data_IF_033911159062
#
_entry.id   IF_033911159062
#
_cell.length_a   1.000
_cell.length_b   1.000
_cell.length_c   1.000
_cell.angle_alpha   90.00
_cell.angle_beta   90.00
_cell.angle_gamma   90.00
#
_symmetry.space_group_name_H-M   'P 1'
#
loop_
_entity.id
_entity.type
_entity.pdbx_description
1 polymer ?
#
# COMPACT_ATOMS: atom_id res chain seq x y z
N UNK A 1 5.44 -18.05 20.43
CA UNK A 1 5.62 -16.79 20.30
C UNK A 1 4.34 -16.44 20.22
N UNK A 2 3.81 -15.35 20.74
CA UNK A 2 2.66 -14.71 20.87
C UNK A 2 2.46 -13.47 19.90
N UNK A 3 1.61 -13.19 18.70
CA UNK A 3 2.02 -11.63 18.10
C UNK A 3 1.12 -11.65 17.79
N UNK A 4 0.88 -10.16 17.94
CA UNK A 4 -0.56 -9.09 17.46
C UNK A 4 -0.62 -8.58 16.60
N UNK A 5 -1.21 -8.47 15.19
CA UNK A 5 -1.11 -7.72 14.24
C UNK A 5 -2.21 -6.81 14.09
N UNK A 6 -1.93 -5.28 13.88
CA UNK A 6 -2.99 -4.71 14.22
C UNK A 6 -3.68 -4.23 12.66
N UNK A 7 -3.87 -4.26 11.70
CA UNK A 7 -4.42 -3.73 9.92
C UNK A 7 -4.99 -2.83 10.28
N UNK A 8 -5.06 -0.99 9.43
CA UNK A 8 -5.87 -0.75 9.44
C UNK A 8 -5.43 0.66 8.20
N UNK A 9 -6.38 0.43 7.59
CA UNK A 9 -6.57 1.61 6.73
C UNK A 9 -6.87 3.02 7.35
N UNK A 10 -6.06 3.86 7.26
CA UNK A 10 -6.28 5.27 8.05
C UNK A 10 -6.86 6.25 6.94
N UNK A 11 -7.24 6.11 6.17
CA UNK A 11 -8.09 6.78 5.01
C UNK A 11 -7.16 8.00 4.90
N UNK A 12 -6.61 8.85 3.80
CA UNK A 12 -5.33 9.10 3.28
C UNK A 12 -6.62 11.08 3.90
N UNK A 13 -5.58 11.93 4.32
CA UNK A 13 -6.48 13.20 4.53
C UNK A 13 -7.13 13.83 3.47
N UNK A 14 -6.64 13.57 2.40
CA UNK A 14 -7.20 14.00 0.90
C UNK A 14 -7.88 13.05 0.45
N UNK A 15 -8.62 12.38 0.97
CA UNK A 15 -9.52 11.53 0.23
C UNK A 15 -11.13 11.15 1.37
N UNK A 16 -11.28 12.05 2.57
CA UNK A 16 -12.15 12.15 3.24
C UNK A 16 -13.21 13.60 2.88
N UNK A 17 -13.17 13.34 1.68
CA UNK A 17 -14.29 14.90 1.37
C UNK A 17 -15.68 14.64 1.47
N UNK A 18 -16.75 15.29 1.79
CA UNK A 18 -18.21 15.74 2.00
C UNK A 18 -18.48 15.00 0.92
N UNK A 19 -18.09 15.28 -0.37
CA UNK A 19 -18.82 14.86 -1.97
C UNK A 19 -18.67 13.70 -2.52
N UNK A 20 -17.99 12.69 -1.20
CA UNK A 20 -17.64 11.45 -1.73
C UNK A 20 -18.42 10.57 -0.44
N UNK A 21 -18.30 11.33 0.52
CA UNK A 21 -19.16 10.34 1.50
C UNK A 21 -20.26 11.45 2.08
N UNK A 22 -21.42 11.90 1.26
CA UNK A 22 -22.51 12.46 1.10
C UNK A 22 -23.40 12.23 2.52
N UNK A 23 -23.60 11.01 3.10
CA UNK A 23 -24.02 10.61 4.63
C UNK A 23 -23.76 10.85 5.52
N UNK A 24 -22.10 11.40 5.90
CA UNK A 24 -21.82 11.72 7.11
C UNK A 24 -21.87 12.71 7.33
N UNK A 25 -21.69 13.22 8.82
CA UNK A 25 -21.36 14.62 9.30
C UNK A 25 -20.17 15.00 8.58
N UNK A 26 -19.91 16.14 7.97
CA UNK A 26 -18.82 16.70 7.19
C UNK A 26 -17.87 16.73 8.13
N UNK A 27 -17.89 17.38 9.58
CA UNK A 27 -17.10 17.50 10.64
C UNK A 27 -16.63 16.37 10.60
N UNK A 28 -16.87 15.58 11.02
CA UNK A 28 -16.39 14.05 10.89
C UNK A 28 -15.36 14.16 9.88
N UNK A 29 -15.60 14.85 8.70
CA UNK A 29 -14.75 14.18 7.36
C UNK A 29 -13.09 15.06 7.67
N UNK A 30 -13.69 15.76 8.36
CA UNK A 30 -12.23 16.99 8.63
C UNK A 30 -11.12 16.19 9.15
N UNK A 31 -10.16 16.23 7.90
CA UNK A 31 -8.52 15.53 8.63
C UNK A 31 -8.14 16.17 10.09
N UNK A 32 -8.51 17.26 10.10
CA UNK A 32 -7.44 17.64 11.70
C UNK A 32 -8.22 17.20 12.60
N UNK A 33 -9.71 17.20 12.41
CA UNK A 33 -10.90 16.47 13.34
C UNK A 33 -10.26 14.88 13.96
N UNK A 34 -10.24 14.32 12.16
CA UNK A 34 -10.00 13.05 12.88
C UNK A 34 -8.63 12.10 12.91
N UNK A 35 -7.46 12.92 12.54
CA UNK A 35 -6.14 12.79 13.01
C UNK A 35 -6.42 11.96 14.77
N UNK A 36 -6.50 13.15 15.65
CA UNK A 36 -6.92 12.71 17.28
C UNK A 36 -7.35 11.35 17.37
N UNK A 37 -8.62 11.11 16.43
CA UNK A 37 -9.38 10.29 16.83
C UNK A 37 -8.82 8.79 16.30
N UNK A 38 -8.11 9.16 15.47
CA UNK A 38 -7.15 8.14 14.73
C UNK A 38 -6.19 7.41 15.54
N UNK A 39 -5.23 8.47 16.44
CA UNK A 39 -4.32 8.16 17.16
C UNK A 39 -4.70 7.54 18.55
N UNK A 40 -5.53 8.45 18.70
CA UNK A 40 -6.71 7.33 20.04
C UNK A 40 -7.13 5.96 19.78
N UNK A 41 -7.26 5.87 18.94
CA UNK A 41 -7.89 4.18 18.45
C UNK A 41 -6.13 3.45 18.37
N UNK A 42 -5.46 4.24 17.93
CA UNK A 42 -3.80 3.16 18.07
C UNK A 42 -3.31 3.36 18.87
N UNK A 43 -3.12 3.91 20.08
CA UNK A 43 -3.04 4.23 21.68
C UNK A 43 -3.89 3.06 21.70
N UNK A 44 -5.67 2.79 21.94
CA UNK A 44 -5.81 2.01 22.83
C UNK A 44 -5.59 0.45 22.43
N UNK A 45 -4.98 0.22 20.70
CA UNK A 45 -4.35 -1.11 20.44
C UNK A 45 -2.94 -1.66 21.20
N UNK A 46 -2.31 -0.26 21.15
CA UNK A 46 -0.85 -0.40 21.94
C UNK A 46 -1.40 -0.82 23.12
N UNK A 47 -2.01 -0.17 23.81
CA UNK A 47 -1.93 -0.22 25.61
C UNK A 47 -2.60 -2.11 25.22
N UNK A 48 -3.75 -2.48 24.66
CA UNK A 48 -3.89 -3.74 24.70
C UNK A 48 -3.11 -5.18 24.75
N UNK A 49 -2.14 -5.29 23.98
CA UNK A 49 -0.65 -5.84 24.20
C UNK A 49 0.28 -5.12 23.47
N UNK A 50 1.43 -5.34 24.46
CA UNK A 50 2.78 -4.67 24.29
C UNK A 50 3.31 -5.17 22.36
N UNK A 51 3.21 -6.42 22.36
CA UNK A 51 3.68 -7.55 21.41
C UNK A 51 2.90 -7.18 19.78
N UNK A 52 2.46 -5.62 19.74
CA UNK A 52 1.61 -5.37 18.56
C UNK A 52 2.48 -5.04 17.78
N UNK A 53 2.68 -5.28 16.05
CA UNK A 53 2.96 -4.63 14.71
C UNK A 53 1.87 -3.79 14.10
N UNK A 54 1.60 -3.14 14.05
CA UNK A 54 1.03 -2.00 13.23
C UNK A 54 1.51 -2.14 11.66
N UNK A 55 0.39 -2.31 10.60
CA UNK A 55 0.68 -2.33 9.40
C UNK A 55 -0.40 -1.14 9.22
N UNK A 56 -0.24 0.11 8.53
CA UNK A 56 -1.36 0.78 7.97
C UNK A 56 -0.99 1.18 6.90
N UNK A 57 -2.28 1.38 6.16
CA UNK A 57 -2.82 1.75 4.40
C UNK A 57 -3.65 3.71 4.66
N UNK A 58 -2.98 3.72 3.54
CA UNK A 58 -3.58 5.17 2.91
C UNK A 58 -2.88 6.56 4.31
N UNK A 59 -1.59 6.09 4.44
CA UNK A 59 -0.91 6.98 5.32
C UNK A 59 -0.40 8.09 4.25
N UNK A 60 -0.83 9.52 4.63
CA UNK A 60 -0.27 10.55 3.76
C UNK A 60 0.40 11.38 4.10
N UNK A 61 1.46 11.83 3.22
CA UNK A 61 2.47 13.05 3.55
C UNK A 61 2.15 13.69 5.12
N UNK A 62 0.90 14.48 5.03
CA UNK A 62 0.31 15.21 5.93
C UNK A 62 0.48 14.59 7.27
N UNK A 63 -0.08 13.42 7.66
CA UNK A 63 -0.22 12.59 9.14
C UNK A 63 1.32 11.60 9.09
N UNK A 64 2.14 11.44 7.91
CA UNK A 64 3.08 10.63 8.03
C UNK A 64 4.13 11.01 9.31
N UNK A 65 4.20 12.04 9.40
CA UNK A 65 5.08 12.72 10.86
C UNK A 65 4.33 12.61 11.83
N UNK A 66 3.44 12.72 12.00
CA UNK A 66 2.58 12.86 13.29
C UNK A 66 2.47 11.45 12.93
N UNK A 67 2.79 10.07 12.46
CA UNK A 67 2.63 9.06 13.35
C UNK A 67 3.67 8.34 13.55
N UNK A 68 5.23 8.89 12.68
CA UNK A 68 6.63 8.74 13.53
C UNK A 68 6.71 9.23 14.65
N UNK A 69 6.19 10.58 15.00
CA UNK A 69 6.55 10.82 16.22
C UNK A 69 5.70 10.03 17.01
N UNK A 70 4.02 10.27 17.22
CA UNK A 70 3.44 9.53 17.70
C UNK A 70 3.93 8.04 18.00
N UNK A 71 4.77 6.75 16.94
CA UNK A 71 5.18 5.80 17.53
C UNK A 71 6.28 6.03 18.16
N UNK A 72 7.24 6.89 17.97
CA UNK A 72 8.39 6.88 18.52
C UNK A 72 8.62 7.28 19.67
N UNK A 73 7.72 7.96 20.62
CA UNK A 73 7.43 8.73 21.55
C UNK A 73 6.97 7.40 22.76
N UNK A 74 6.31 6.29 21.90
CA UNK A 74 6.24 5.02 22.89
C UNK A 74 6.88 3.83 22.60
N UNK A 75 7.92 3.95 22.18
CA UNK A 75 9.16 2.79 22.02
C UNK A 75 9.14 1.90 20.61
N UNK A 76 8.15 3.15 19.62
CA UNK A 76 8.37 1.92 18.35
C UNK A 76 8.80 2.68 16.99
N UNK A 77 9.59 1.66 16.98
CA UNK A 77 10.13 2.36 15.09
C UNK A 77 9.01 1.90 14.24
N UNK A 78 9.10 3.16 13.21
CA UNK A 78 8.24 2.75 11.85
C UNK A 78 8.94 3.36 10.59
N UNK A 79 8.43 2.42 9.92
CA UNK A 79 9.23 2.78 8.14
C UNK A 79 7.52 3.14 7.37
N UNK A 80 7.56 4.05 6.37
CA UNK A 80 6.99 4.14 5.70
C UNK A 80 7.02 3.90 3.94
N UNK A 81 6.44 3.12 2.59
CA UNK A 81 6.45 3.15 1.61
C UNK A 81 5.28 4.09 0.91
N UNK A 82 5.57 5.15 0.94
CA UNK A 82 4.97 6.34 0.56
C UNK A 82 5.36 6.49 -1.40
N UNK A 83 3.78 6.32 -1.55
CA UNK A 83 4.06 6.11 -3.52
C UNK A 83 2.80 6.49 -4.18
N UNK A 84 1.81 7.86 -3.58
CA UNK A 84 0.90 7.97 -3.67
C UNK A 84 0.78 9.30 -4.65
N UNK A 85 0.07 10.37 -5.24
CA UNK A 85 0.60 11.25 -5.79
C UNK A 85 -0.40 12.61 -5.09
N UNK A 86 -0.37 13.60 -5.70
CA UNK A 86 -0.74 14.51 -5.02
C UNK A 86 -2.29 15.43 -4.56
N UNK A 87 -2.99 14.11 -5.45
CA UNK A 87 -4.58 14.10 -5.29
C UNK A 87 -4.90 12.88 -4.46
N UNK A 88 -3.87 12.17 -3.61
CA UNK A 88 -4.49 11.54 -2.34
C UNK A 88 -3.33 11.40 -1.24
N UNK A 89 -3.12 13.22 -0.82
CA UNK A 89 -1.65 13.21 0.03
C UNK A 89 -0.60 12.16 -0.59
N UNK A 90 -0.19 12.25 -1.72
CA UNK A 90 0.72 10.88 -1.58
C UNK A 90 0.76 10.46 -0.42
N UNK A 91 -0.10 9.08 -0.56
CA UNK A 91 -0.44 8.51 0.72
C UNK A 91 0.35 6.80 -0.09
N UNK A 92 0.48 6.52 1.04
CA UNK A 92 1.08 4.96 0.68
C UNK A 92 0.69 4.20 2.10
N UNK A 93 1.71 3.24 2.65
CA UNK A 93 2.00 2.18 3.48
C UNK A 93 2.55 2.40 4.59
N UNK A 94 2.40 2.26 6.03
CA UNK A 94 3.26 2.28 6.89
C UNK A 94 3.36 0.90 7.71
N UNK A 95 4.42 0.63 8.39
CA UNK A 95 5.12 -0.69 9.56
C UNK A 95 5.40 0.15 10.63
N UNK A 96 4.92 -0.35 11.52
CA UNK A 96 5.29 0.11 12.92
C UNK A 96 5.30 -1.53 13.95
N UNK A 97 6.46 -1.40 14.89
CA UNK A 97 7.29 -2.34 15.54
C UNK A 97 7.79 -2.06 16.68
N UNK A 98 7.46 -2.49 18.18
CA UNK A 98 7.89 -2.31 19.63
C UNK A 98 9.58 -2.36 19.39
N UNK A 99 10.59 -2.01 19.69
CA UNK A 99 11.87 -2.23 19.59
C UNK A 99 12.28 -3.01 20.84
N UNK A 100 11.76 -2.57 22.11
CA UNK A 100 12.26 -3.53 23.13
C UNK A 100 11.76 -5.28 22.60
N UNK A 101 10.91 -5.19 22.20
CA UNK A 101 10.18 -6.59 22.08
C UNK A 101 11.07 -7.53 20.72
N UNK A 102 11.44 -6.83 19.72
CA UNK A 102 11.55 -7.13 18.36
C UNK A 102 13.34 -6.34 18.04
N UNK A 103 13.86 -7.19 17.83
CA UNK A 103 15.44 -6.44 16.96
C UNK A 103 15.05 -6.63 15.36
N UNK A 104 15.34 -5.47 14.46
CA UNK A 104 15.21 -5.41 13.24
C UNK A 104 16.64 -5.98 12.65
N UNK A 105 15.92 -7.01 11.88
CA UNK A 105 17.07 -7.49 10.67
C UNK A 105 16.90 -7.21 9.28
N UNK A 106 15.93 -6.21 8.65
CA UNK A 106 16.19 -6.21 7.66
C UNK A 106 14.54 -5.36 7.40
N UNK A 107 14.83 -4.53 6.46
CA UNK A 107 13.73 -3.76 6.21
C UNK A 107 13.33 -3.32 4.53
N UNK A 108 12.36 -3.65 3.50
CA UNK A 108 12.32 -3.76 2.31
C UNK A 108 11.25 -3.10 2.16
N UNK A 109 11.83 -1.94 0.81
CA UNK A 109 10.46 -1.13 0.69
C UNK A 109 10.51 -1.02 -0.86
N UNK A 110 9.50 -1.97 -1.85
CA UNK A 110 9.73 -2.00 -2.71
C UNK A 110 8.35 -1.85 -3.71
N UNK A 111 8.43 -1.10 -4.86
CA UNK A 111 7.16 -0.84 -6.09
C UNK A 111 7.24 -2.51 -6.56
N UNK A 112 6.28 -3.23 -6.02
CA UNK A 112 6.17 -4.50 -6.53
C UNK A 112 5.99 -4.57 -8.32
N UNK A 113 5.25 -3.88 -8.73
CA UNK A 113 5.68 -3.25 -10.15
C UNK A 113 7.25 -3.65 -10.68
N UNK A 114 8.40 -3.53 -10.33
CA UNK A 114 9.89 -3.48 -10.17
C UNK A 114 10.25 -4.50 -10.07
N UNK A 115 9.24 -5.62 -9.24
CA UNK A 115 10.17 -7.07 -8.57
C UNK A 115 9.71 -8.50 -9.44
N UNK A 116 9.48 -8.01 -10.18
CA UNK A 116 8.66 -9.05 -10.81
C UNK A 116 9.47 -9.49 -13.14
N UNK A 117 9.39 -9.94 -13.32
CA UNK A 117 9.70 -9.94 -14.85
C UNK A 117 7.94 -9.75 -15.63
N UNK A 118 8.00 -9.00 -16.53
CA UNK A 118 6.60 -8.92 -17.05
C UNK A 118 6.48 -9.51 -18.18
N UNK A 119 5.46 -10.25 -18.49
CA UNK A 119 5.31 -10.55 -20.45
C UNK A 119 5.60 -9.18 -21.58
N UNK A 120 6.63 -10.07 -22.56
CA UNK A 120 7.28 -9.35 -23.29
C UNK A 120 5.82 -8.33 -23.82
N UNK A 121 6.18 -7.35 -24.41
CA UNK A 121 5.12 -6.45 -25.53
C UNK A 121 5.08 -6.70 -26.47
N UNK A 122 4.22 -7.38 -26.87
CA UNK A 122 3.75 -7.45 -28.30
C UNK A 122 4.42 -5.71 -28.98
N UNK A 123 6.03 -6.23 -30.29
CA UNK A 123 5.84 -5.01 -30.94
C UNK A 123 5.35 -4.89 -32.00
N UNK A 124 4.46 -3.42 -31.95
CA UNK A 124 3.43 -3.02 -32.83
C UNK A 124 4.52 -3.28 -34.17
N UNK A 125 4.60 -3.18 -34.96
CA UNK A 125 5.29 -3.24 -36.21
C UNK A 125 4.96 -1.79 -37.17
N UNK A 126 5.91 -1.26 -37.82
CA UNK A 126 5.86 0.66 -37.86
C UNK A 126 4.83 0.47 -38.91
N UNK A 127 4.63 -0.30 -39.91
CA UNK A 127 3.42 -0.55 -41.08
C UNK A 127 1.87 -0.61 -40.08
N UNK A 128 1.53 -1.47 -39.15
CA UNK A 128 0.21 -1.94 -38.23
C UNK A 128 0.09 -0.34 -37.69
N UNK A 129 0.70 1.06 -37.11
CA UNK A 129 0.86 2.00 -36.70
C UNK A 129 -0.14 2.64 -37.62
N UNK A 130 -0.12 2.79 -39.24
CA UNK A 130 -0.32 3.47 -40.11
C UNK A 130 -2.17 2.60 -40.59
N UNK A 131 -2.15 1.55 -40.24
CA UNK A 131 -3.18 1.01 -40.63
C UNK A 131 -4.49 1.19 -39.11
N UNK A 132 -3.98 0.85 -38.13
CA UNK A 132 -4.33 0.86 -36.64
C UNK A 132 -4.83 2.47 -36.38
N UNK A 133 -4.26 3.34 -37.27
CA UNK A 133 -4.93 5.02 -37.02
C UNK A 133 -5.56 5.36 -37.88
N UNK A 134 -6.01 4.72 -38.84
CA UNK A 134 -7.24 5.00 -40.06
C UNK A 134 -8.48 4.21 -39.28
N UNK A 135 -7.94 2.72 -38.71
CA UNK A 135 -9.12 2.28 -38.16
C UNK A 135 -9.50 2.87 -36.59
N UNK A 136 -9.06 3.25 -35.94
CA UNK A 136 -8.91 3.72 -34.31
C UNK A 136 -9.75 4.95 -34.04
N UNK A 137 -9.59 5.91 -35.58
CA UNK A 137 -10.49 7.18 -36.15
C UNK A 137 -12.02 7.13 -35.78
N UNK A 138 -12.39 6.41 -36.45
CA UNK A 138 -14.16 5.77 -36.53
C UNK A 138 -14.60 5.00 -35.13
N UNK A 139 -13.64 4.21 -34.45
CA UNK A 139 -13.54 3.26 -33.38
C UNK A 139 -13.73 4.59 -31.96
N UNK A 140 -13.07 5.69 -31.90
CA UNK A 140 -12.86 6.55 -30.75
C UNK A 140 -14.31 7.27 -30.90
N UNK A 141 -14.84 7.62 -32.56
CA UNK A 141 -15.72 8.04 -32.39
C UNK A 141 -17.21 7.27 -31.89
N UNK A 142 -17.08 6.09 -32.09
CA UNK A 142 -17.78 5.08 -31.68
C UNK A 142 -17.78 4.89 -30.08
N UNK A 143 -16.98 5.58 -29.28
CA UNK A 143 -17.11 5.55 -27.79
C UNK A 143 -16.40 4.16 -26.89
N UNK A 144 -16.09 2.86 -28.04
CA UNK A 144 -15.60 1.94 -27.53
C UNK A 144 -14.43 1.87 -27.13
N UNK A 145 -14.79 1.98 -25.45
CA UNK A 145 -13.04 2.20 -25.11
C UNK A 145 -12.53 1.10 -24.80
N UNK A 146 -10.90 1.30 -25.37
CA UNK A 146 -9.94 0.19 -25.23
C UNK A 146 -9.43 -0.50 -23.92
N UNK A 147 -10.18 -1.91 -24.22
CA UNK A 147 -9.82 -3.05 -22.46
C UNK A 147 -8.32 -2.52 -22.73
N UNK A 148 -7.70 -2.25 -21.56
CA UNK A 148 -6.44 -2.10 -21.48
C UNK A 148 -5.53 -3.83 -20.38
N UNK A 149 -4.52 -3.81 -21.50
CA UNK A 149 -4.38 -5.03 -20.80
C UNK A 149 -4.13 -5.18 -19.38
N UNK A 150 -4.79 -5.97 -18.81
CA UNK A 150 -4.10 -6.04 -17.49
C UNK A 150 -3.11 -6.52 -16.67
N UNK A 151 -1.90 -7.19 -17.95
CA UNK A 151 -0.30 -7.37 -17.67
C UNK A 151 0.18 -5.32 -17.58
N UNK A 152 -0.02 -4.82 -18.48
CA UNK A 152 0.17 -3.75 -18.68
C UNK A 152 -0.15 -2.73 -17.86
N UNK A 153 -1.35 -2.62 -17.33
CA UNK A 153 -2.09 -2.03 -16.31
C UNK A 153 -1.62 -2.29 -15.05
N UNK A 154 -1.21 -3.79 -14.59
CA UNK A 154 -0.42 -3.83 -13.37
C UNK A 154 0.99 -3.80 -13.42
N UNK A 155 1.79 -3.77 -14.13
CA UNK A 155 3.29 -2.68 -14.49
C UNK A 155 3.43 -1.63 -14.14
N UNK A 156 2.05 -0.72 -14.53
CA UNK A 156 2.49 1.00 -14.47
C UNK A 156 1.66 0.91 -13.18
N UNK A 157 1.51 -0.05 -12.31
CA UNK A 157 1.04 0.39 -10.78
C UNK A 157 2.00 1.22 -10.13
N UNK A 158 2.20 2.25 -8.90
CA UNK A 158 3.16 2.50 -8.27
C UNK A 158 3.01 2.42 -6.78
N UNK A 159 2.12 1.12 -6.92
CA UNK A 159 1.72 0.52 -5.11
C UNK A 159 3.06 0.36 -4.99
N UNK A 160 3.65 0.22 -3.74
CA UNK A 160 4.80 -0.04 -2.84
C UNK A 160 4.28 -1.00 -1.85
N UNK A 161 4.87 -1.91 -1.18
CA UNK A 161 4.97 -2.80 -0.20
C UNK A 161 6.06 -2.57 0.60
N UNK A 162 5.97 -2.54 1.81
CA UNK A 162 6.91 -2.21 3.46
C UNK A 162 6.60 -3.90 4.05
N UNK A 163 8.12 -4.28 3.94
CA UNK A 163 8.01 -5.11 4.59
C UNK A 163 9.46 -5.26 5.85
N UNK A 164 9.43 -5.91 7.10
CA UNK A 164 9.97 -6.10 7.78
C UNK A 164 10.29 -7.63 8.14
N UNK A 165 11.69 -7.86 8.73
CA UNK A 165 12.44 -9.19 9.43
C UNK A 165 12.54 -8.83 10.68
N UNK A 166 11.95 -9.41 11.39
CA UNK A 166 11.90 -9.01 12.37
C UNK A 166 12.59 -10.34 13.76
N UNK A 167 13.39 -10.22 14.55
CA UNK A 167 13.51 -11.30 15.45
C UNK A 167 13.39 -11.03 16.90
N UNK A 168 12.56 -12.57 17.50
CA UNK A 168 11.80 -12.03 18.77
C UNK A 168 13.42 -11.69 19.59
N UNK A 169 12.92 -11.01 20.57
CA UNK A 169 14.13 -10.82 21.44
C UNK A 169 14.38 -11.65 22.71
N UNK A 170 13.24 -12.27 22.86
CA UNK A 170 13.05 -13.20 23.68
C UNK A 170 13.20 -14.90 23.46
N UNK A 171 12.36 -15.63 22.21
CA UNK A 171 12.74 -16.69 21.46
C UNK A 171 13.78 -16.95 20.66
N UNK A 172 14.32 -15.56 20.31
CA UNK A 172 14.98 -15.57 19.02
C UNK A 172 15.03 -15.92 17.55
N UNK A 173 13.59 -16.31 17.38
CA UNK A 173 13.15 -16.77 16.44
C UNK A 173 12.78 -15.63 15.88
N UNK A 174 13.11 -15.88 13.82
CA UNK A 174 12.83 -14.21 13.10
C UNK A 174 11.68 -14.94 12.81
N UNK A 175 10.98 -13.92 11.94
CA UNK A 175 9.67 -13.53 11.52
C UNK A 175 9.69 -12.60 10.22
N UNK A 176 8.83 -12.76 9.61
CA UNK A 176 8.50 -11.54 8.03
C UNK A 176 7.26 -10.71 8.28
N UNK A 177 7.07 -9.74 8.36
CA UNK A 177 5.97 -8.95 8.40
C UNK A 177 5.55 -8.04 7.05
N UNK A 178 4.81 -8.05 6.03
CA UNK A 178 4.29 -7.06 4.83
C UNK A 178 3.49 -6.30 4.93
N UNK A 179 3.17 -4.93 4.60
CA UNK A 179 2.10 -4.44 4.49
C UNK A 179 2.00 -3.44 3.25
N UNK A 180 0.69 -4.10 3.07
CA UNK A 180 0.73 -3.90 1.50
C UNK A 180 -0.92 -2.72 1.14
N UNK A 181 -1.27 -1.76 0.18
CA UNK A 181 -2.47 -1.58 -0.07
C UNK A 181 -2.41 -1.36 -1.87
N UNK A 182 -3.54 -2.46 -1.68
CA UNK A 182 -3.83 -3.38 -3.34
C UNK A 182 -3.94 -1.94 -3.75
N UNK A 183 -3.74 -1.55 -5.30
CA UNK A 183 -4.63 -1.08 -6.49
C UNK A 183 -6.20 -1.49 -6.27
N UNK A 184 -6.93 0.00 -6.13
CA UNK A 184 -8.46 -0.02 -6.41
C UNK A 184 -8.85 0.22 -7.63
N UNK A 185 -8.21 -1.22 -8.12
CA UNK A 185 -8.63 -1.17 -9.74
C UNK A 185 -10.00 -2.12 -10.09
N UNK A 186 -11.02 -1.83 -9.08
CA UNK A 186 -12.13 -2.86 -8.88
C UNK A 186 -12.65 -3.22 -10.10
N UNK A 187 -12.62 -2.48 -11.04
CA UNK A 187 -13.33 -2.46 -12.60
C UNK A 187 -12.45 -3.45 -13.53
N UNK A 188 -10.87 -3.86 -12.82
CA UNK A 188 -9.89 -4.91 -13.53
C UNK A 188 -9.25 -5.43 -12.43
N UNK A 189 -10.44 -6.75 -12.22
CA UNK A 189 -10.18 -7.78 -11.26
C UNK A 189 -8.42 -8.84 -11.38
N UNK A 190 -8.88 -8.92 -12.53
CA UNK A 190 -6.80 -9.27 -12.88
C UNK A 190 -6.07 -8.50 -12.63
N UNK A 191 -6.42 -7.60 -12.19
CA UNK A 191 -4.88 -6.56 -12.26
C UNK A 191 -4.51 -6.69 -10.27
N UNK A 192 -5.73 -6.94 -10.02
CA UNK A 192 -5.55 -7.34 -8.35
C UNK A 192 -5.16 -8.62 -7.95
N UNK A 193 -5.24 -9.87 -9.01
CA UNK A 193 -4.68 -10.75 -9.01
C UNK A 193 -3.42 -10.70 -9.17
N UNK A 194 -3.09 -10.12 -10.41
CA UNK A 194 -1.86 -9.80 -10.62
C UNK A 194 -0.69 -9.58 -9.34
N UNK A 195 -1.46 -8.11 -8.83
CA UNK A 195 -1.05 -7.37 -7.82
C UNK A 195 -0.72 -8.54 -6.41
N UNK A 196 -1.39 -9.49 -6.04
CA UNK A 196 -1.83 -10.15 -4.88
C UNK A 196 -1.13 -11.56 -4.80
N UNK A 197 -0.67 -11.79 -6.74
CA UNK A 197 0.22 -12.79 -6.52
C UNK A 197 1.46 -12.59 -6.40
N UNK A 198 2.10 -11.31 -7.06
CA UNK A 198 3.45 -10.56 -7.00
C UNK A 198 3.36 -10.31 -5.14
N UNK A 199 2.69 -9.45 -4.61
CA UNK A 199 2.96 -9.65 -3.21
C UNK A 199 3.44 -10.58 -2.26
N UNK A 200 2.92 -11.70 -2.41
CA UNK A 200 2.92 -13.15 -1.87
C UNK A 200 4.28 -13.63 -1.93
N UNK A 201 5.03 -13.44 -3.22
CA UNK A 201 6.09 -13.81 -3.55
C UNK A 201 7.35 -12.71 -2.45
N UNK A 202 7.18 -11.87 -2.22
CA UNK A 202 8.09 -10.66 -2.04
C UNK A 202 8.08 -11.19 -0.48
N UNK A 203 7.16 -11.58 0.30
CA UNK A 203 7.63 -11.66 1.79
C UNK A 203 8.06 -12.94 2.39
N UNK A 204 7.93 -14.14 1.10
CA UNK A 204 8.86 -15.23 1.26
C UNK A 204 10.03 -14.74 1.27
N UNK A 205 11.02 -14.73 1.48
CA UNK A 205 12.52 -15.04 1.42
C UNK A 205 12.87 -16.30 0.80
N UNK A 206 13.26 -16.64 -0.63
CA UNK A 206 13.42 -17.52 -1.19
C UNK A 206 14.30 -18.24 -0.62
N UNK A 207 14.18 -19.03 0.08
CA UNK A 207 14.90 -20.31 0.40
C UNK A 207 14.50 -21.61 -0.53
N UNK A 208 14.94 -21.23 -1.61
CA UNK A 208 14.71 -22.31 -2.51
C UNK A 208 16.38 -22.88 -2.51
N UNK A 209 16.53 -24.01 -1.74
CA UNK A 209 17.63 -25.08 -1.68
C UNK A 209 18.23 -24.88 -2.94
#
# INVERSE_FOLDING_TARGET
MKLRVVTYNVLSSHLSSPNHYTTLNPDHLDPLRRLPVVLQKLESQLQEEKRSVFCLQEVSYDWAGTFHAFFAQRGFHMVTGLYGRKFNGYMGVALAWPTEEFETVDVDISRLSDTRSWPPKDEKSFWSNILDTAVAFPLKLLGKKEERDPWDYAEQRMNVMTSVTLKDRTSGTAFCIGTYHMPCAYFAPQVMTIHADVSCFRTVPAVFW
#
